data_IF_175698059146
#
_entry.id   IF_175698059146
#
_cell.length_a   1.000
_cell.length_b   1.000
_cell.length_c   1.000
_cell.angle_alpha   90.00
_cell.angle_beta   90.00
_cell.angle_gamma   90.00
#
_symmetry.space_group_name_H-M   'P 1'
#
loop_
_entity.id
_entity.type
_entity.pdbx_description
1 polymer ?
#
# COMPACT_ATOMS: atom_id res chain seq x y z
N UNK A 1 -3.62 -16.68 -5.85
CA UNK A 1 -2.29 -15.66 -6.74
C UNK A 1 -4.05 -14.40 -7.66
N UNK A 2 -3.92 -14.30 -8.60
CA UNK A 2 -4.63 -13.69 -9.52
C UNK A 2 -4.97 -14.39 -10.81
N UNK A 3 -3.90 -15.41 -10.74
CA UNK A 3 -3.49 -16.55 -12.01
C UNK A 3 -5.17 -16.77 -12.94
N UNK A 4 -5.62 -17.67 -11.98
CA UNK A 4 -7.09 -17.76 -12.51
C UNK A 4 -8.34 -17.01 -13.43
N UNK A 5 -8.24 -15.93 -12.47
CA UNK A 5 -9.09 -14.74 -13.10
C UNK A 5 -8.45 -13.76 -14.20
N UNK A 6 -7.16 -13.88 -14.38
CA UNK A 6 -6.70 -13.38 -15.09
C UNK A 6 -7.16 -13.82 -16.71
N UNK A 7 -6.37 -15.47 -16.59
CA UNK A 7 -6.55 -16.52 -17.78
C UNK A 7 -8.06 -16.29 -17.76
N UNK A 8 -8.87 -16.44 -17.14
CA UNK A 8 -10.75 -15.96 -17.57
C UNK A 8 -11.36 -15.24 -18.97
N UNK A 9 -10.59 -13.83 -18.05
CA UNK A 9 -10.20 -12.61 -18.76
C UNK A 9 -10.21 -12.64 -20.39
N UNK A 10 -8.00 -13.26 -20.61
CA UNK A 10 -8.01 -13.75 -21.65
C UNK A 10 -8.12 -14.66 -22.54
N UNK A 11 -9.26 -15.89 -22.08
CA UNK A 11 -9.94 -16.92 -22.47
C UNK A 11 -11.02 -16.43 -22.71
N UNK A 12 -11.82 -15.02 -22.67
CA UNK A 12 -13.40 -14.40 -22.99
C UNK A 12 -12.91 -13.39 -23.57
N UNK A 13 -11.72 -13.02 -24.27
CA UNK A 13 -11.37 -11.98 -25.13
C UNK A 13 -10.40 -12.35 -26.21
N UNK A 14 -10.15 -13.59 -25.91
CA UNK A 14 -9.23 -14.42 -27.29
C UNK A 14 -7.97 -13.75 -27.25
N UNK A 15 -7.28 -13.49 -26.13
CA UNK A 15 -6.17 -12.69 -25.97
C UNK A 15 -4.42 -13.54 -25.76
N UNK A 16 -3.98 -13.11 -26.14
CA UNK A 16 -2.45 -13.99 -26.12
C UNK A 16 -1.83 -13.92 -24.89
N UNK A 17 -1.74 -14.70 -23.87
CA UNK A 17 -1.84 -14.83 -22.41
C UNK A 17 -0.15 -15.21 -21.66
N UNK A 18 0.53 -14.45 -21.12
CA UNK A 18 1.59 -14.71 -20.52
C UNK A 18 1.79 -15.01 -19.23
N UNK A 19 2.40 -15.67 -18.56
CA UNK A 19 2.03 -16.18 -16.99
C UNK A 19 3.78 -16.04 -16.43
N UNK A 20 3.84 -15.47 -16.10
CA UNK A 20 4.89 -15.85 -15.02
C UNK A 20 4.72 -15.59 -13.76
N UNK A 21 5.47 -16.88 -13.39
CA UNK A 21 5.46 -18.04 -12.20
C UNK A 21 6.64 -17.67 -11.45
N UNK A 22 6.47 -17.06 -10.00
CA UNK A 22 7.87 -17.19 -9.01
C UNK A 22 7.98 -18.10 -8.15
N UNK A 23 8.78 -18.86 -7.98
CA UNK A 23 8.64 -19.90 -6.90
C UNK A 23 9.52 -19.14 -5.67
N UNK A 24 9.12 -19.59 -4.36
CA UNK A 24 9.72 -19.16 -3.21
C UNK A 24 11.03 -19.31 -3.25
N UNK A 25 11.97 -20.26 -4.09
CA UNK A 25 13.36 -20.42 -4.05
C UNK A 25 13.94 -19.68 -5.13
N UNK A 26 13.03 -18.86 -6.22
CA UNK A 26 13.73 -17.85 -6.97
C UNK A 26 13.01 -16.65 -6.91
N UNK A 27 12.70 -16.25 -5.74
CA UNK A 27 12.28 -14.98 -5.23
C UNK A 27 13.45 -15.15 -4.16
N UNK A 28 13.80 -16.29 -3.28
CA UNK A 28 15.08 -16.35 -2.51
C UNK A 28 16.25 -15.87 -3.21
N UNK A 29 16.61 -16.45 -3.99
CA UNK A 29 17.76 -15.97 -4.79
C UNK A 29 17.97 -14.81 -5.93
N UNK A 30 16.40 -14.30 -6.44
CA UNK A 30 16.53 -12.97 -6.74
C UNK A 30 16.45 -11.73 -6.58
N UNK A 31 15.68 -11.72 -5.19
CA UNK A 31 15.03 -10.53 -4.41
C UNK A 31 16.72 -9.54 -4.16
N UNK A 32 17.25 -9.92 -3.81
CA UNK A 32 18.36 -8.80 -3.31
C UNK A 32 19.13 -8.06 -4.49
N UNK A 33 19.28 -8.78 -5.48
CA UNK A 33 19.11 -8.23 -6.85
C UNK A 33 18.23 -7.17 -7.26
N UNK A 34 17.01 -8.11 -7.19
CA UNK A 34 16.22 -7.38 -7.55
C UNK A 34 15.93 -5.88 -6.99
N UNK A 35 15.77 -5.86 -5.76
CA UNK A 35 15.66 -4.96 -4.97
C UNK A 35 16.41 -3.78 -4.63
N UNK A 36 18.17 -4.33 -5.03
CA UNK A 36 18.89 -3.03 -5.52
C UNK A 36 18.38 -2.86 -6.70
N UNK A 37 17.42 -2.93 -7.98
CA UNK A 37 17.79 -2.30 -9.12
C UNK A 37 15.90 -1.52 -8.55
N UNK A 38 15.30 -2.23 -7.98
CA UNK A 38 14.12 -1.10 -7.72
C UNK A 38 14.66 -0.14 -7.14
N UNK A 39 15.30 -0.06 -6.30
CA UNK A 39 15.77 1.36 -5.24
C UNK A 39 16.46 2.02 -6.19
N UNK A 40 17.35 1.68 -7.10
CA UNK A 40 18.15 2.42 -7.94
C UNK A 40 17.60 2.77 -9.15
N UNK A 41 16.37 2.32 -9.31
CA UNK A 41 15.62 3.18 -10.45
C UNK A 41 14.29 4.17 -10.00
N UNK A 42 14.19 4.13 -8.31
CA UNK A 42 13.09 4.91 -7.31
C UNK A 42 14.14 5.83 -7.39
N UNK A 43 15.38 6.28 -7.30
CA UNK A 43 16.39 7.13 -6.21
C UNK A 43 16.07 7.30 -4.35
N UNK A 44 15.22 6.98 -4.30
CA UNK A 44 14.92 7.12 -3.44
C UNK A 44 14.35 5.65 -2.25
N UNK A 45 14.21 5.85 -1.11
CA UNK A 45 13.86 4.21 -0.03
C UNK A 45 12.03 4.04 -0.02
N UNK A 46 11.74 3.75 -1.85
CA UNK A 46 10.23 3.69 -2.18
C UNK A 46 10.24 2.50 -1.65
N UNK A 47 8.89 2.33 -0.60
CA UNK A 47 8.76 0.67 -0.04
C UNK A 47 6.82 0.75 -0.29
N UNK A 48 6.65 0.95 -1.60
CA UNK A 48 5.81 0.30 -2.17
C UNK A 48 5.99 -1.23 -2.64
N UNK A 49 5.35 -2.43 -1.90
CA UNK A 49 5.91 -3.95 -1.94
C UNK A 49 5.46 -4.50 -2.84
N UNK A 50 4.16 -3.84 -3.90
CA UNK A 50 3.94 -3.81 -4.98
C UNK A 50 4.94 -3.26 -6.07
N UNK A 51 5.77 -2.59 -6.03
CA UNK A 51 7.13 -2.56 -7.19
C UNK A 51 7.72 -3.92 -7.56
N UNK A 52 7.78 -5.22 -6.53
CA UNK A 52 8.38 -5.96 -6.78
C UNK A 52 7.75 -6.95 -8.08
N UNK A 53 6.41 -7.27 -7.96
CA UNK A 53 5.74 -8.04 -9.22
C UNK A 53 5.16 -6.74 -10.66
N UNK A 54 5.37 -5.55 -10.31
CA UNK A 54 5.34 -4.92 -10.96
C UNK A 54 6.63 -4.49 -12.43
N UNK A 55 7.66 -4.60 -11.74
CA UNK A 55 9.20 -5.07 -11.76
C UNK A 55 9.11 -6.12 -13.07
N UNK A 56 8.95 -7.57 -12.46
CA UNK A 56 8.82 -9.11 -12.90
C UNK A 56 7.99 -9.01 -14.25
N UNK A 57 6.17 -8.19 -13.84
CA UNK A 57 5.46 -8.24 -14.90
C UNK A 57 5.87 -7.04 -15.74
N UNK A 58 6.42 -6.57 -15.83
CA UNK A 58 7.43 -5.30 -17.08
C UNK A 58 8.09 -6.05 -17.59
N UNK A 59 9.31 -6.49 -16.70
CA UNK A 59 9.98 -7.37 -17.46
C UNK A 59 9.40 -8.36 -18.96
N UNK A 60 8.76 -9.35 -18.09
CA UNK A 60 7.94 -10.02 -19.12
C UNK A 60 7.54 -9.81 -20.52
N UNK A 61 6.64 -8.48 -19.78
CA UNK A 61 5.80 -7.81 -21.14
C UNK A 61 6.97 -7.07 -22.05
N UNK A 62 7.78 -6.44 -21.81
CA UNK A 62 8.68 -6.37 -22.45
C UNK A 62 9.17 -7.27 -23.59
N UNK A 63 9.25 -8.32 -23.26
CA UNK A 63 10.03 -9.13 -24.18
C UNK A 63 8.82 -9.59 -25.50
N UNK A 64 7.25 -9.11 -25.24
CA UNK A 64 6.25 -9.36 -26.35
C UNK A 64 6.28 -7.89 -26.63
N UNK A 65 5.98 -7.06 -25.97
CA UNK A 65 5.41 -5.76 -26.44
C UNK A 65 6.17 -4.45 -26.18
N UNK A 66 6.09 -3.47 -26.32
CA UNK A 66 6.85 -1.77 -26.02
C UNK A 66 5.86 -0.86 -25.32
N UNK A 67 4.15 -0.76 -25.72
CA UNK A 67 3.65 -0.30 -25.09
C UNK A 67 1.95 -1.67 -24.26
N UNK A 68 1.95 -0.97 -22.88
CA UNK A 68 0.21 -1.79 -22.49
C UNK A 68 -0.18 -0.64 -21.91
N UNK A 69 -1.32 -1.40 -21.35
CA UNK A 69 -2.35 -0.43 -20.75
C UNK A 69 -2.36 -1.16 -19.62
N UNK A 70 -2.60 0.05 -18.30
CA UNK A 70 -2.86 -0.34 -17.19
C UNK A 70 -4.48 -0.23 -16.60
N UNK A 71 -4.42 -0.25 -15.46
CA UNK A 71 -5.91 -0.14 -14.79
C UNK A 71 -5.57 0.90 -13.82
N UNK A 72 -4.88 1.99 -14.10
CA UNK A 72 -4.75 2.58 -12.78
C UNK A 72 -5.77 3.85 -12.85
N UNK A 73 -5.97 4.35 -11.77
CA UNK A 73 -7.05 5.31 -11.57
C UNK A 73 -8.34 4.66 -11.22
N UNK A 74 -8.79 3.41 -11.50
CA UNK A 74 -9.85 2.40 -11.53
C UNK A 74 -10.33 2.79 -10.22
N UNK A 75 -9.75 2.64 -9.20
CA UNK A 75 -9.68 2.93 -7.61
C UNK A 75 -10.04 3.99 -7.09
N UNK A 76 -9.26 5.05 -7.76
CA UNK A 76 -8.71 6.61 -6.97
C UNK A 76 -10.35 7.13 -7.48
N UNK A 77 -10.43 7.35 -8.93
CA UNK A 77 -11.43 8.32 -9.55
C UNK A 77 -12.41 7.50 -9.64
N UNK A 78 -12.72 6.58 -8.88
CA UNK A 78 -14.36 5.44 -8.98
C UNK A 78 -14.62 4.77 -7.15
N UNK A 79 -14.20 5.42 -6.27
CA UNK A 79 -14.39 4.83 -4.76
C UNK A 79 -13.90 3.55 -4.94
N UNK A 80 -12.85 2.57 -5.24
CA UNK A 80 -12.63 1.22 -5.74
C UNK A 80 -12.37 0.99 -4.17
N UNK A 81 -11.52 2.25 -3.08
CA UNK A 81 -10.94 0.89 -2.11
C UNK A 81 -11.96 1.29 -0.99
N UNK A 82 -11.65 -0.14 0.10
CA UNK A 82 -12.28 -0.43 1.14
C UNK A 82 -11.98 1.19 2.24
N UNK A 83 -11.37 1.88 1.98
CA UNK A 83 -10.55 2.67 2.65
C UNK A 83 -12.11 4.14 2.78
N UNK A 84 -12.81 4.27 1.27
CA UNK A 84 -13.39 5.46 1.46
C UNK A 84 -14.84 4.76 2.32
N UNK A 85 -14.91 3.52 1.69
CA UNK A 85 -16.23 3.06 2.29
C UNK A 85 -15.86 2.64 4.21
N UNK A 86 -14.94 2.48 4.97
CA UNK A 86 -14.58 3.02 6.01
C UNK A 86 -14.75 4.29 6.63
N UNK A 87 -14.43 5.30 5.71
CA UNK A 87 -14.39 6.75 6.09
C UNK A 87 -15.85 7.19 5.66
N UNK A 88 -16.78 6.80 5.09
CA UNK A 88 -18.01 6.99 4.89
C UNK A 88 -19.19 6.06 6.01
N UNK A 89 -18.73 5.29 7.00
CA UNK A 89 -18.99 4.45 8.04
C UNK A 89 -18.51 5.29 9.11
N UNK A 90 -17.64 5.85 9.26
CA UNK A 90 -16.96 6.85 10.81
C UNK A 90 -17.42 8.08 10.56
N UNK A 91 -17.34 8.28 9.50
CA UNK A 91 -18.18 9.90 9.44
C UNK A 91 -19.69 9.95 9.90
N UNK A 92 -20.59 8.58 9.36
CA UNK A 92 -21.92 8.61 9.77
C UNK A 92 -22.12 8.10 11.03
N UNK A 93 -21.20 7.63 11.58
CA UNK A 93 -20.60 6.74 12.87
C UNK A 93 -20.50 7.98 14.09
N UNK A 94 -19.65 8.73 14.15
CA UNK A 94 -19.51 10.47 14.34
C UNK A 94 -20.80 11.16 14.23
N UNK A 95 -21.75 11.32 13.67
CA UNK A 95 -22.79 12.17 13.18
C UNK A 95 -23.61 11.43 13.87
N UNK A 96 -23.50 10.26 14.56
CA UNK A 96 -25.03 9.67 15.85
C UNK A 96 -24.26 9.53 16.86
N UNK A 97 -23.26 9.14 17.42
CA UNK A 97 -22.73 8.36 18.25
C UNK A 97 -21.75 9.40 18.73
N UNK A 98 -21.85 9.86 20.33
CA UNK A 98 -21.28 11.03 21.17
C UNK A 98 -20.22 10.42 20.77
N UNK A 99 -18.54 11.29 20.99
CA UNK A 99 -17.64 10.92 20.90
C UNK A 99 -17.20 10.27 22.30
N UNK A 100 -17.36 10.38 23.39
CA UNK A 100 -17.56 9.41 24.56
C UNK A 100 -17.97 8.40 24.42
N UNK A 101 -18.88 8.37 24.62
CA UNK A 101 -19.92 6.55 24.19
C UNK A 101 -19.33 5.83 22.92
N UNK A 102 -18.64 6.66 21.62
CA UNK A 102 -18.25 5.85 20.33
C UNK A 102 -16.54 5.23 20.92
N UNK A 103 -16.10 6.26 21.86
CA UNK A 103 -14.21 6.15 21.78
C UNK A 103 -14.31 5.58 23.59
N UNK A 104 -14.92 5.25 23.97
CA UNK A 104 -14.72 4.71 25.27
C UNK A 104 -15.82 3.36 25.85
N UNK A 105 -16.99 3.57 25.65
CA UNK A 105 -17.91 3.12 25.92
C UNK A 105 -18.21 1.51 25.15
N UNK A 106 -18.87 1.60 23.88
CA UNK A 106 -19.02 0.99 22.64
C UNK A 106 -17.78 -0.18 22.43
N UNK A 107 -16.24 0.67 22.36
CA UNK A 107 -15.70 -0.14 22.32
C UNK A 107 -14.72 -1.05 23.84
N UNK A 108 -15.22 -0.93 24.65
CA UNK A 108 -15.00 -1.17 25.51
C UNK A 108 -15.93 -2.63 26.01
N UNK A 109 -17.64 -2.57 25.60
CA UNK A 109 -18.42 -3.40 25.74
C UNK A 109 -17.82 -3.99 24.72
N UNK A 110 -18.01 -3.93 23.55
CA UNK A 110 -17.45 -5.13 22.45
C UNK A 110 -16.40 -6.29 22.98
N UNK A 111 -15.27 -5.09 23.34
CA UNK A 111 -13.58 -5.83 23.84
C UNK A 111 -14.25 -6.80 25.22
N UNK A 112 -15.12 -6.55 25.41
CA UNK A 112 -15.14 -6.66 26.72
C UNK A 112 -16.64 -8.56 26.50
N UNK A 113 -17.14 -7.97 25.79
CA UNK A 113 -18.31 -9.20 25.22
C UNK A 113 -16.95 -10.10 24.35
N UNK A 114 -15.79 -9.93 23.25
CA UNK A 114 -14.98 -10.50 23.21
C UNK A 114 -14.41 -11.58 24.23
N UNK A 115 -14.35 -11.17 25.25
CA UNK A 115 -13.59 -12.28 26.32
C UNK A 115 -14.33 -13.85 26.36
N UNK A 116 -15.86 -13.89 26.08
CA UNK A 116 -16.95 -14.66 26.08
C UNK A 116 -17.06 -15.52 25.14
N UNK A 117 -16.18 -15.26 24.09
CA UNK A 117 -16.91 -15.27 22.62
C UNK A 117 -15.71 -16.53 21.85
N UNK A 118 -15.54 -18.01 21.70
CA UNK A 118 -14.64 -18.62 21.18
C UNK A 118 -13.98 -17.93 20.12
N UNK A 119 -13.09 -18.88 20.04
CA UNK A 119 -11.94 -18.30 18.18
C UNK A 119 -12.29 -17.30 17.86
N UNK A 120 -12.89 -17.93 16.32
CA UNK A 120 -12.98 -16.64 15.27
C UNK A 120 -13.87 -15.82 15.86
N UNK A 121 -14.90 -15.96 16.39
CA UNK A 121 -15.58 -14.98 17.15
C UNK A 121 -15.58 -13.88 17.92
N UNK A 122 -14.61 -13.88 18.89
CA UNK A 122 -13.89 -13.28 19.89
C UNK A 122 -12.58 -12.46 18.90
N UNK A 123 -12.01 -12.79 17.69
CA UNK A 123 -11.36 -12.08 16.94
C UNK A 123 -12.43 -11.31 16.21
N UNK A 124 -13.53 -11.59 15.74
CA UNK A 124 -14.58 -10.39 15.31
C UNK A 124 -14.63 -9.94 15.76
N UNK A 125 -15.39 -9.92 17.25
CA UNK A 125 -15.40 -8.77 18.17
C UNK A 125 -14.52 -7.88 18.44
N UNK A 126 -13.18 -8.20 18.75
CA UNK A 126 -12.41 -7.40 18.66
C UNK A 126 -12.21 -6.68 17.66
N UNK A 127 -12.39 -6.79 16.58
CA UNK A 127 -12.13 -6.59 15.07
C UNK A 127 -13.49 -5.36 15.29
N UNK A 128 -14.25 -5.60 15.45
CA UNK A 128 -15.49 -4.38 15.48
C UNK A 128 -15.46 -3.29 17.09
N UNK A 129 -14.81 -3.87 17.94
CA UNK A 129 -13.88 -2.79 19.03
C UNK A 129 -13.32 -1.81 18.61
N UNK A 130 -12.32 -2.64 17.38
CA UNK A 130 -11.30 -1.61 16.75
C UNK A 130 -11.75 -0.45 16.43
N UNK A 131 -12.55 -1.16 14.85
CA UNK A 131 -13.34 -0.21 13.73
C UNK A 131 -14.33 0.64 14.73
N UNK A 132 -14.60 0.56 15.83
CA UNK A 132 -15.98 1.61 16.66
C UNK A 132 -14.94 2.41 17.37
N UNK A 133 -13.76 2.09 17.97
CA UNK A 133 -12.95 3.07 18.59
C UNK A 133 -12.37 3.97 17.22
N UNK A 134 -11.64 3.88 16.34
CA UNK A 134 -11.42 4.10 15.20
C UNK A 134 -11.77 5.26 14.58
N UNK A 135 -13.13 4.75 14.89
CA UNK A 135 -14.67 5.22 13.71
C UNK A 135 -14.51 6.33 14.32
N UNK A 136 -14.38 6.74 16.04
CA UNK A 136 -14.60 7.95 16.78
C UNK A 136 -13.70 9.27 16.78
N UNK A 137 -12.17 8.42 16.27
CA UNK A 137 -11.16 9.48 16.42
C UNK A 137 -11.65 10.81 14.90
N UNK A 138 -11.26 11.68 15.60
CA UNK A 138 -11.53 12.87 14.92
C UNK A 138 -10.92 12.42 13.29
N UNK A 139 -11.27 13.12 12.33
CA UNK A 139 -11.57 12.94 10.72
C UNK A 139 -9.77 12.31 10.59
N UNK A 140 -8.84 13.71 10.55
CA UNK A 140 -7.78 13.55 10.25
C UNK A 140 -7.06 13.23 10.81
N UNK A 141 -7.37 12.77 12.35
CA UNK A 141 -6.64 10.94 12.75
C UNK A 141 -6.58 9.59 12.24
N UNK A 142 -7.78 9.85 12.03
CA UNK A 142 -8.42 8.82 11.42
C UNK A 142 -8.00 8.23 9.69
N UNK A 143 -7.54 9.68 9.25
CA UNK A 143 -7.37 9.18 8.16
C UNK A 143 -5.41 8.80 8.40
N UNK A 144 -5.34 9.79 9.06
CA UNK A 144 -3.65 9.43 9.12
C UNK A 144 -3.28 8.05 9.76
N UNK A 145 -3.71 7.45 10.79
CA UNK A 145 -3.69 6.27 11.32
C UNK A 145 -3.89 5.07 10.23
N UNK A 146 -4.92 5.07 9.32
CA UNK A 146 -5.32 4.61 8.15
C UNK A 146 -3.84 4.49 6.87
N UNK A 147 -4.24 5.34 6.73
CA UNK A 147 -2.95 5.88 5.46
C UNK A 147 -1.23 5.54 5.80
N UNK A 148 -1.31 5.66 7.27
CA UNK A 148 0.33 5.10 7.77
C UNK A 148 0.44 4.17 7.83
N UNK A 149 1.72 3.21 7.75
CA UNK A 149 2.88 2.19 8.41
C UNK A 149 3.16 1.82 9.47
N UNK A 150 4.23 3.67 10.12
CA UNK A 150 4.51 3.63 10.99
C UNK A 150 2.99 4.68 11.45
N UNK A 151 2.92 4.73 12.73
CA UNK A 151 2.07 5.61 13.40
C UNK A 151 3.48 6.31 14.21
N UNK A 152 3.32 7.66 15.50
CA UNK A 152 4.08 8.45 15.31
C UNK A 152 4.40 7.75 16.63
N UNK A 153 3.89 7.50 17.58
CA UNK A 153 4.23 6.59 18.69
C UNK A 153 5.75 6.05 18.33
N UNK A 154 5.24 4.83 17.49
CA UNK A 154 6.04 3.65 16.81
C UNK A 154 7.53 4.90 16.29
N UNK A 155 7.47 6.00 15.66
CA UNK A 155 8.31 6.89 15.47
C UNK A 155 9.62 7.17 16.23
N UNK A 156 8.84 7.48 17.21
CA UNK A 156 9.79 8.25 18.52
C UNK A 156 9.87 6.79 19.34
N UNK A 157 9.30 5.81 18.90
CA UNK A 157 10.76 4.39 19.83
C UNK A 157 11.49 3.78 18.35
N UNK A 158 10.84 4.40 17.78
CA UNK A 158 11.97 3.91 15.98
C UNK A 158 12.71 4.31 15.66
N UNK A 159 13.00 5.71 15.86
CA UNK A 159 14.23 6.65 15.64
C UNK A 159 15.32 7.40 16.63
N UNK A 160 16.31 7.77 16.50
CA UNK A 160 16.83 8.75 17.39
C UNK A 160 16.81 9.63 17.88
N UNK A 161 17.04 9.72 19.08
CA UNK A 161 17.24 11.12 19.74
C UNK A 161 17.35 12.48 18.30
N UNK A 162 18.40 12.07 18.25
CA UNK A 162 19.26 12.86 17.27
C UNK A 162 17.99 13.47 15.89
N UNK A 163 17.65 12.48 14.96
CA UNK A 163 16.73 12.44 14.34
C UNK A 163 15.46 13.34 14.51
N UNK A 164 15.44 12.69 15.59
CA UNK A 164 13.66 13.55 16.11
C UNK A 164 13.79 14.46 16.44
N UNK A 165 15.22 14.81 16.66
CA UNK A 165 15.12 16.58 16.92
C UNK A 165 15.33 17.42 16.12
N UNK A 166 15.42 17.09 14.83
CA UNK A 166 15.46 17.50 13.23
C UNK A 166 14.29 17.65 12.79
N UNK A 167 13.41 16.43 13.43
CA UNK A 167 11.89 16.35 12.28
C UNK A 167 11.01 16.80 12.32
N UNK A 168 10.45 18.30 11.08
CA UNK A 168 9.63 19.24 11.14
C UNK A 168 8.24 18.05 10.68
N UNK A 169 8.43 16.71 10.62
CA UNK A 169 7.70 15.85 9.50
C UNK A 169 6.72 14.93 10.76
N UNK A 170 6.95 15.20 11.78
CA UNK A 170 6.12 14.09 12.81
C UNK A 170 5.47 14.67 13.72
N UNK A 171 4.58 15.53 12.94
CA UNK A 171 3.21 16.44 13.33
C UNK A 171 2.29 16.01 12.66
N UNK A 172 1.07 16.95 13.52
CA UNK A 172 -0.37 16.41 13.02
C UNK A 172 -0.20 16.82 11.72
N UNK A 173 -0.10 17.27 10.83
CA UNK A 173 -0.39 17.47 9.51
C UNK A 173 0.55 16.71 8.67
N UNK A 174 0.46 15.95 8.22
CA UNK A 174 1.62 14.87 7.21
C UNK A 174 0.94 15.08 5.89
N UNK A 175 0.25 15.78 5.21
CA UNK A 175 0.06 16.65 3.75
C UNK A 175 0.53 17.73 3.63
N UNK A 176 0.80 18.20 2.68
CA UNK A 176 1.08 19.41 2.39
C UNK A 176 -0.80 20.40 2.10
N UNK A 177 0.06 21.64 2.54
CA UNK A 177 -1.17 22.61 3.12
C UNK A 177 -2.42 22.71 2.23
N UNK A 178 -2.21 22.78 1.02
CA UNK A 178 -3.19 22.29 0.17
C UNK A 178 -4.28 21.44 0.05
N UNK A 179 -3.49 20.48 0.67
CA UNK A 179 -4.27 18.82 0.57
C UNK A 179 -4.89 18.45 1.71
N UNK A 180 -3.70 19.12 3.28
CA UNK A 180 -4.63 19.36 4.01
C UNK A 180 -6.01 19.84 3.95
N UNK A 181 -5.69 21.16 3.57
CA UNK A 181 -6.98 21.84 3.70
C UNK A 181 -8.31 21.15 2.84
N UNK A 182 -7.90 20.28 2.06
CA UNK A 182 -9.03 19.23 1.17
C UNK A 182 -9.55 18.45 2.48
N UNK A 183 -8.82 17.99 3.23
CA UNK A 183 -9.20 17.08 4.21
C UNK A 183 -10.63 17.88 5.28
N UNK A 184 -10.08 19.18 5.29
CA UNK A 184 -10.86 19.87 6.08
C UNK A 184 -12.41 20.46 5.64
N UNK A 185 -12.51 20.57 4.34
CA UNK A 185 -13.69 21.19 3.52
C UNK A 185 -14.74 19.64 4.26
N UNK A 186 -16.01 20.52 5.11
CA UNK A 186 -17.14 19.89 5.53
C UNK A 186 -18.19 19.93 4.43
N UNK A 187 -18.73 20.29 3.46
CA UNK A 187 -19.16 21.37 3.23
C UNK A 187 -19.69 19.82 1.44
N UNK A 188 -17.92 19.46 1.17
CA UNK A 188 -18.48 18.25 0.05
C UNK A 188 -17.99 16.94 1.07
N UNK A 189 -18.82 15.86 0.08
CA UNK A 189 -18.67 15.00 1.01
C UNK A 189 -17.32 14.00 0.97
N UNK A 190 -17.36 12.92 2.18
CA UNK A 190 -16.13 12.15 2.29
C UNK A 190 -15.81 11.49 1.38
N UNK A 191 -16.34 10.88 0.39
CA UNK A 191 -15.31 10.27 -0.69
C UNK A 191 -14.79 10.89 -1.57
N UNK A 192 -15.83 12.37 -2.14
CA UNK A 192 -14.96 13.21 -3.00
C UNK A 192 -13.38 13.47 -2.43
N UNK A 193 -13.38 13.61 -1.01
CA UNK A 193 -12.49 14.79 -0.61
C UNK A 193 -11.17 13.74 -0.70
N UNK A 194 -11.77 12.50 -0.32
CA UNK A 194 -10.76 11.34 -0.35
C UNK A 194 -9.75 10.99 -1.76
N UNK A 195 -10.78 11.13 -2.69
CA UNK A 195 -10.41 10.44 -3.85
C UNK A 195 -9.96 11.89 -4.79
N UNK A 196 -10.02 13.57 -4.48
CA UNK A 196 -9.17 14.58 -4.41
C UNK A 196 -7.78 14.31 -3.78
N UNK A 197 -7.72 13.97 -2.71
CA UNK A 197 -6.24 13.70 -2.34
C UNK A 197 -5.70 12.56 -2.56
N UNK A 198 -6.42 11.30 -2.83
CA UNK A 198 -5.81 10.36 -3.67
C UNK A 198 -5.06 10.44 -5.08
N UNK A 199 -5.71 11.16 -5.69
CA UNK A 199 -5.22 11.80 -7.21
C UNK A 199 -4.20 12.75 -7.60
N UNK A 200 -4.13 13.59 -5.75
CA UNK A 200 -3.08 14.77 -5.87
C UNK A 200 -2.20 14.56 -5.00
N UNK A 201 -1.76 13.14 -4.62
CA UNK A 201 -0.85 12.29 -3.59
C UNK A 201 -0.61 10.89 -3.44
N UNK A 202 -1.04 10.10 -3.09
CA UNK A 202 -1.06 8.36 -3.07
C UNK A 202 -0.87 8.32 -4.56
N UNK A 203 -1.34 8.64 -6.04
CA UNK A 203 -1.02 8.37 -6.91
C UNK A 203 0.27 9.53 -7.69
N UNK A 204 0.70 10.64 -7.13
CA UNK A 204 1.66 11.15 -7.81
C UNK A 204 2.79 10.59 -7.59
N UNK A 205 2.88 10.27 -5.95
CA UNK A 205 3.79 10.03 -4.97
C UNK A 205 4.34 8.33 -4.54
N UNK A 206 2.93 7.55 -5.25
CA UNK A 206 2.94 6.27 -4.84
C UNK A 206 2.65 5.53 -6.19
N UNK A 207 1.44 4.97 -6.52
CA UNK A 207 1.13 4.58 -7.76
C UNK A 207 2.02 4.82 -9.21
N UNK A 208 1.53 5.62 -9.61
CA UNK A 208 2.24 6.17 -10.79
C UNK A 208 3.70 6.00 -10.77
N UNK A 209 4.93 6.68 -9.91
CA UNK A 209 6.19 6.55 -9.71
C UNK A 209 6.48 5.29 -9.45
N UNK A 210 5.89 4.19 -9.23
CA UNK A 210 5.98 2.96 -9.31
C UNK A 210 5.79 2.84 -10.32
N UNK A 211 4.43 2.34 -11.46
CA UNK A 211 4.46 2.14 -12.64
C UNK A 211 5.31 2.40 -13.59
N UNK A 212 5.40 3.72 -13.88
CA UNK A 212 6.09 4.14 -14.53
C UNK A 212 7.68 3.91 -14.12
N UNK A 213 8.83 4.30 -12.95
CA UNK A 213 9.90 3.68 -12.62
C UNK A 213 10.24 1.97 -13.25
N UNK A 214 8.95 0.94 -12.41
CA UNK A 214 9.60 -0.51 -12.91
C UNK A 214 9.18 -0.83 -14.53
N UNK A 215 8.29 0.06 -14.87
CA UNK A 215 8.17 -0.93 -16.41
C UNK A 215 9.25 -0.21 -16.90
N UNK A 216 9.84 1.36 -17.14
CA UNK A 216 10.98 1.89 -17.78
C UNK A 216 12.16 1.23 -17.06
N UNK A 217 12.68 0.78 -16.11
CA UNK A 217 13.87 -0.40 -15.84
C UNK A 217 13.55 -1.07 -17.00
N UNK A 218 12.23 -1.68 -17.74
CA UNK A 218 12.64 -2.52 -18.51
C UNK A 218 12.24 -2.25 -20.00
N UNK A 219 12.38 -0.26 -20.24
CA UNK A 219 12.05 0.27 -21.46
C UNK A 219 10.52 -0.16 -21.94
N UNK A 220 9.58 0.02 -20.82
CA UNK A 220 8.28 -0.53 -21.06
C UNK A 220 7.08 0.23 -20.98
N UNK A 221 6.50 1.07 -22.30
CA UNK A 221 5.66 1.65 -21.96
C UNK A 221 4.66 1.75 -21.44
N UNK A 222 3.93 2.27 -20.41
CA UNK A 222 2.61 2.06 -19.72
C UNK A 222 1.61 3.41 -19.76
N UNK A 223 0.28 3.34 -20.59
CA UNK A 223 -0.76 4.01 -20.32
C UNK A 223 -2.02 3.45 -19.43
N UNK A 224 -2.25 5.07 -19.16
CA UNK A 224 -3.12 4.41 -18.18
C UNK A 224 -4.79 5.04 -18.81
N UNK A 225 -5.52 4.60 -19.69
CA UNK A 225 -6.72 5.17 -20.40
C UNK A 225 -7.88 5.88 -19.60
N UNK A 226 -7.90 5.19 -18.00
CA UNK A 226 -8.89 6.04 -16.99
C UNK A 226 -8.38 6.84 -16.88
N UNK A 227 -7.48 7.56 -16.81
CA UNK A 227 -6.37 8.93 -16.43
C UNK A 227 -6.32 9.90 -17.31
N UNK A 228 -6.91 9.61 -18.46
CA UNK A 228 -7.27 10.64 -19.06
C UNK A 228 -8.03 12.14 -19.03
N UNK A 229 -7.44 13.25 -18.94
CA UNK A 229 -8.38 14.65 -17.94
C UNK A 229 -9.39 14.22 -18.24
N UNK A 230 -10.28 14.02 -19.35
CA UNK A 230 -11.95 13.88 -19.64
C UNK A 230 -12.59 12.91 -18.37
N UNK A 231 -11.39 11.51 -18.68
CA UNK A 231 -12.50 10.63 -17.61
C UNK A 231 -12.06 11.04 -16.40
N UNK A 232 -10.65 12.04 -15.85
CA UNK A 232 -10.41 12.29 -14.46
C UNK A 232 -11.67 13.42 -14.00
N UNK A 233 -11.78 14.39 -15.04
CA UNK A 233 -12.89 15.44 -15.02
C UNK A 233 -14.30 15.18 -14.83
N UNK A 234 -14.74 14.33 -15.93
CA UNK A 234 -15.78 13.39 -15.69
C UNK A 234 -16.47 12.69 -13.86
N UNK A 235 -15.08 12.05 -13.33
CA UNK A 235 -15.35 11.27 -12.45
C UNK A 235 -15.32 12.07 -11.64
N UNK A 236 -14.42 13.40 -11.65
CA UNK A 236 -14.43 14.26 -10.88
C UNK A 236 -15.94 15.22 -10.43
N UNK A 237 -16.52 15.11 -11.30
CA UNK A 237 -17.79 15.99 -11.48
C UNK A 237 -18.69 15.21 -10.61
N UNK A 238 -18.45 13.46 -10.41
CA UNK A 238 -19.97 12.74 -10.73
C UNK A 238 -19.75 12.77 -8.83
N UNK A 239 -21.62 12.90 -8.22
CA UNK A 239 -21.94 12.44 -7.07
C UNK A 239 -21.12 10.77 -6.12
N UNK A 240 -20.37 10.75 -5.14
CA UNK A 240 -20.27 9.58 -4.95
C UNK A 240 -21.00 8.76 -4.47
N UNK A 241 -22.08 8.91 -4.11
CA UNK A 241 -23.20 7.67 -4.70
C UNK A 241 -23.18 6.55 -6.13
N UNK A 242 -22.70 7.50 -7.02
CA UNK A 242 -22.61 6.59 -8.51
C UNK A 242 -21.26 5.83 -8.19
N UNK A 243 -20.30 6.40 -7.82
CA UNK A 243 -18.72 5.74 -6.84
C UNK A 243 -19.69 5.09 -6.09
N UNK A 244 -19.59 4.89 -5.13
CA UNK A 244 -20.32 3.62 -4.07
C UNK A 244 -21.22 3.79 -3.80
N UNK A 245 -22.01 2.27 -3.52
CA UNK A 245 -23.11 1.87 -3.39
C UNK A 245 -23.58 0.76 -2.22
N UNK A 246 -23.66 0.97 -1.54
CA UNK A 246 -23.80 0.29 0.00
C UNK A 246 -21.80 0.06 0.36
N UNK A 247 -21.66 -1.09 0.01
CA UNK A 247 -20.50 -2.13 0.54
C UNK A 247 -19.49 -2.33 -1.10
N UNK A 248 -20.27 -2.08 -1.83
CA UNK A 248 -20.09 -1.94 -3.68
C UNK A 248 -19.35 -0.79 -4.06
N UNK A 249 -17.68 -0.81 -4.12
CA UNK A 249 -16.96 0.30 -4.52
C UNK A 249 -16.65 -0.06 -6.28
N UNK A 250 -16.48 1.21 -7.13
CA UNK A 250 -16.23 1.15 -8.08
C UNK A 250 -17.81 0.69 -8.95
N UNK A 251 -19.18 1.52 -8.30
CA UNK A 251 -20.63 0.94 -8.65
C UNK A 251 -20.67 1.01 -10.47
N UNK A 252 -20.21 2.36 -10.43
CA UNK A 252 -20.66 2.47 -12.28
C UNK A 252 -19.71 2.22 -13.23
N UNK A 253 -18.31 1.62 -12.67
CA UNK A 253 -17.85 0.84 -13.60
C UNK A 253 -17.75 -0.36 -13.39
N UNK A 254 -18.33 -1.13 -12.28
CA UNK A 254 -18.71 -2.71 -12.70
C UNK A 254 -20.03 -2.26 -13.23
N UNK A 255 -21.01 -1.66 -13.40
CA UNK A 255 -22.29 -1.94 -14.05
C UNK A 255 -22.20 -1.62 -15.55
N UNK A 256 -20.78 -1.00 -15.97
CA UNK A 256 -20.61 -0.90 -17.41
C UNK A 256 -20.10 -2.11 -17.79
N UNK A 257 -18.67 -2.73 -16.97
CA UNK A 257 -17.89 -3.65 -17.45
C UNK A 257 -18.78 -4.73 -17.26
N UNK A 258 -19.62 -4.65 -16.69
CA UNK A 258 -20.81 -6.44 -16.64
C UNK A 258 -21.50 -6.69 -17.79
N UNK A 259 -21.38 -5.72 -18.58
CA UNK A 259 -22.00 -5.39 -20.14
C UNK A 259 -20.83 -6.23 -20.91
N UNK A 260 -19.66 -6.37 -20.43
CA UNK A 260 -18.36 -6.57 -21.81
C UNK A 260 -17.67 -7.90 -20.69
N UNK A 261 -18.17 -8.30 -19.85
CA UNK A 261 -16.72 -8.97 -19.02
C UNK A 261 -18.04 -10.42 -18.55
N UNK A 262 -17.47 -11.74 -17.66
CA UNK A 262 -17.87 -12.76 -17.89
C UNK A 262 -18.35 -11.79 -15.78
N UNK A 263 -20.17 -12.82 -15.50
CA UNK A 263 -20.25 -12.25 -14.65
C UNK A 263 -19.53 -12.38 -13.69
N UNK A 264 -18.59 -13.51 -13.10
CA UNK A 264 -17.45 -13.98 -12.22
C UNK A 264 -16.43 -12.89 -12.33
N UNK A 265 -15.88 -12.08 -13.13
CA UNK A 265 -15.13 -10.64 -13.11
C UNK A 265 -15.40 -9.36 -12.54
N UNK A 266 -17.04 -9.55 -13.29
CA UNK A 266 -17.53 -7.85 -12.74
C UNK A 266 -18.10 -8.02 -10.96
N UNK A 267 -18.09 -9.22 -10.44
CA UNK A 267 -18.26 -9.52 -9.35
C UNK A 267 -17.29 -9.36 -8.44
N UNK A 268 -16.12 -10.19 -9.12
CA UNK A 268 -14.76 -9.97 -8.24
C UNK A 268 -14.83 -9.14 -7.29
N UNK A 269 -13.92 -9.58 -5.76
CA UNK A 269 -14.14 -8.61 -4.38
C UNK A 269 -12.79 -7.88 -4.85
N UNK A 270 -12.42 -6.85 -4.69
CA UNK A 270 -11.15 -5.83 -4.66
C UNK A 270 -9.92 -6.73 -4.04
N UNK A 271 -8.82 -7.36 -4.84
CA UNK A 271 -7.49 -7.99 -4.35
C UNK A 271 -6.55 -6.83 -4.80
N UNK A 272 -5.95 -6.17 -3.44
CA UNK A 272 -4.38 -5.74 -4.21
C UNK A 272 -3.78 -6.02 -4.78
N UNK A 273 -2.42 -5.30 -5.65
CA UNK A 273 -1.35 -5.98 -5.88
C UNK A 273 -0.09 -5.86 -5.27
N UNK A 274 -0.46 -6.79 -3.85
CA UNK A 274 0.82 -6.81 -3.14
C UNK A 274 1.03 -8.33 -2.73
N UNK A 275 2.26 -8.71 -2.31
CA UNK A 275 3.03 -9.54 -2.08
C UNK A 275 3.02 -10.07 -0.77
N UNK A 276 2.77 -11.58 -0.29
CA UNK A 276 2.41 -11.51 1.24
C UNK A 276 4.35 -11.52 1.97
N UNK A 277 4.16 -10.12 1.95
CA UNK A 277 5.39 -9.80 3.05
C UNK A 277 5.99 -10.28 4.25
N UNK A 278 4.65 -10.82 4.78
CA UNK A 278 3.89 -11.04 5.99
C UNK A 278 4.91 -12.69 6.15
N UNK A 279 4.15 -13.48 5.43
CA UNK A 279 4.31 -14.78 5.04
C UNK A 279 6.06 -15.01 4.91
N UNK A 280 6.37 -14.35 3.71
CA UNK A 280 7.94 -14.03 3.47
C UNK A 280 8.98 -14.05 4.88
N UNK A 281 8.67 -13.20 5.40
CA UNK A 281 9.67 -12.19 6.53
C UNK A 281 9.48 -13.37 7.95
N UNK A 282 8.84 -14.26 8.27
CA UNK A 282 8.37 -14.86 9.05
C UNK A 282 8.65 -16.41 8.81
N UNK A 283 8.95 -17.27 7.30
CA UNK A 283 9.39 -18.22 7.06
C UNK A 283 11.02 -18.01 5.88
N UNK A 284 10.21 -18.20 4.82
CA UNK A 284 10.68 -17.55 3.45
C UNK A 284 12.02 -17.29 3.78
N UNK A 285 11.90 -16.06 3.81
CA UNK A 285 12.91 -15.04 3.84
C UNK A 285 13.76 -14.61 5.24
N UNK A 286 13.11 -15.09 5.97
CA UNK A 286 13.45 -14.91 7.43
C UNK A 286 15.20 -14.86 7.74
N UNK A 287 15.87 -15.29 7.21
CA UNK A 287 17.42 -15.24 7.36
C UNK A 287 17.97 -14.30 6.71
N UNK A 288 17.57 -13.86 5.42
CA UNK A 288 17.65 -12.47 4.55
C UNK A 288 17.62 -11.34 5.53
N UNK A 289 16.21 -10.92 6.14
CA UNK A 289 15.61 -10.16 6.79
C UNK A 289 16.55 -10.04 7.78
N UNK A 290 17.80 -11.12 8.44
CA UNK A 290 18.51 -10.87 9.65
C UNK A 290 19.31 -10.24 9.10
N UNK A 291 20.18 -10.90 7.63
CA UNK A 291 21.11 -10.53 7.26
C UNK A 291 21.32 -9.07 7.09
N UNK A 292 20.14 -8.41 6.54
CA UNK A 292 19.61 -6.54 6.47
C UNK A 292 19.76 -6.00 7.57
N UNK A 293 18.99 -6.58 8.67
CA UNK A 293 18.35 -5.36 9.84
C UNK A 293 18.73 -5.82 11.36
N UNK A 294 19.71 -7.44 11.28
CA UNK A 294 19.91 -7.25 12.89
C UNK A 294 21.30 -6.32 13.26
N UNK A 295 21.28 -6.10 14.14
CA UNK A 295 22.26 -5.34 15.10
C UNK A 295 23.63 -6.08 14.91
N UNK A 296 24.79 -5.25 14.89
CA UNK A 296 25.98 -6.13 14.53
C UNK A 296 26.52 -6.52 13.38
N UNK A 297 25.75 -6.58 12.28
CA UNK A 297 26.18 -6.91 11.12
C UNK A 297 24.73 -6.62 10.15
N UNK A 298 23.97 -5.91 10.39
CA UNK A 298 22.91 -5.93 9.36
C UNK A 298 23.41 -4.16 8.47
N UNK A 299 22.56 -3.93 7.06
CA UNK A 299 22.46 -2.70 6.89
C UNK A 299 22.06 -1.51 7.30
N UNK A 300 21.61 -1.46 8.31
CA UNK A 300 20.67 -0.44 8.87
C UNK A 300 21.48 0.64 9.75
N UNK A 301 21.55 1.55 9.33
CA UNK A 301 22.64 2.62 9.94
C UNK A 301 21.95 2.88 11.81
N UNK A 302 22.71 2.53 12.86
CA UNK A 302 22.22 2.41 14.03
C UNK A 302 21.98 4.12 14.25
N UNK A 303 22.76 5.05 13.53
CA UNK A 303 22.70 6.92 13.78
C UNK A 303 21.09 6.85 13.77
N UNK A 304 20.16 6.35 13.09
CA UNK A 304 19.14 6.79 12.45
C UNK A 304 18.22 5.75 13.03
N UNK A 305 18.30 4.79 13.63
CA UNK A 305 17.63 3.81 14.08
C UNK A 305 17.89 3.13 15.55
N UNK A 306 16.97 2.93 16.17
CA UNK A 306 17.35 2.85 17.65
C UNK A 306 17.13 1.23 17.06
N UNK A 307 18.47 0.06 17.63
CA UNK A 307 18.40 -1.37 17.54
C UNK A 307 17.23 -2.20 18.14
N UNK A 308 17.54 -1.69 19.49
CA UNK A 308 16.59 -2.43 20.50
C UNK A 308 15.04 -2.14 20.00
N UNK A 309 14.56 -1.38 18.97
CA UNK A 309 13.04 -1.51 18.48
C UNK A 309 13.27 -2.06 17.68
N UNK A 310 14.02 -1.99 16.39
CA UNK A 310 14.37 -3.15 15.83
C UNK A 310 14.48 -4.76 16.12
N UNK A 311 15.04 -4.97 17.04
CA UNK A 311 15.21 -6.41 17.31
C UNK A 311 14.15 -6.76 17.90
N UNK A 312 13.29 -5.63 18.54
CA UNK A 312 12.15 -6.35 19.10
C UNK A 312 11.07 -6.39 18.06
N UNK A 313 10.95 -5.73 17.19
CA UNK A 313 10.07 -5.91 15.91
C UNK A 313 9.78 -7.19 14.72
N UNK A 314 11.58 -7.08 14.85
CA UNK A 314 11.77 -8.94 14.50
C UNK A 314 11.40 -10.28 15.25
N UNK A 315 11.69 -10.08 16.21
CA UNK A 315 11.18 -11.10 17.28
C UNK A 315 9.51 -11.23 17.63
N UNK A 316 8.90 -10.17 17.63
CA UNK A 316 7.57 -10.61 17.40
C UNK A 316 6.82 -11.08 16.21
N UNK A 317 7.61 -10.28 15.06
CA UNK A 317 7.14 -11.20 13.83
C UNK A 317 7.46 -12.72 14.00
N UNK A 318 8.38 -12.78 14.03
CA UNK A 318 9.02 -14.09 14.11
C UNK A 318 8.43 -15.14 14.73
N UNK A 319 7.78 -15.04 16.23
CA UNK A 319 7.14 -15.62 17.03
C UNK A 319 5.13 -15.16 16.46
N UNK A 320 5.47 -14.65 15.46
CA UNK A 320 3.62 -14.33 15.63
C UNK A 320 2.99 -13.28 16.42
N UNK A 321 3.29 -12.93 17.30
CA UNK A 321 2.99 -12.41 18.53
C UNK A 321 2.29 -10.65 17.76
N UNK A 322 2.95 -10.09 16.80
CA UNK A 322 2.26 -9.26 15.96
C UNK A 322 2.49 -9.05 14.35
N UNK A 323 1.61 -8.78 13.59
CA UNK A 323 2.24 -8.30 12.04
C UNK A 323 3.08 -6.93 12.02
N UNK A 324 4.12 -7.35 11.81
CA UNK A 324 5.35 -6.16 11.37
C UNK A 324 5.58 -6.26 9.53
N UNK A 325 5.09 -7.17 8.53
CA UNK A 325 5.50 -7.36 7.64
C UNK A 325 5.69 -6.41 6.30
N UNK A 326 4.99 -5.36 6.41
CA UNK A 326 5.21 -3.78 6.02
C UNK A 326 6.12 -3.28 6.98
N UNK A 327 6.14 -3.19 8.03
CA UNK A 327 7.24 -2.25 8.31
C UNK A 327 8.95 -2.72 8.13
N UNK A 328 9.03 -4.29 8.34
CA UNK A 328 9.85 -4.58 7.85
C UNK A 328 10.29 -4.73 6.56
N UNK A 329 10.03 -4.46 5.48
CA UNK A 329 9.65 -4.56 3.91
C UNK A 329 10.14 -3.03 4.26
N UNK A 330 9.82 -1.77 4.74
CA UNK A 330 10.34 -0.31 4.44
C UNK A 330 11.37 -0.16 5.27
N UNK A 331 11.87 -1.12 6.34
CA UNK A 331 13.58 -0.98 6.64
C UNK A 331 14.35 -1.76 5.66
N UNK A 332 13.93 -2.67 5.50
CA UNK A 332 15.38 -3.74 4.26
C UNK A 332 14.78 -2.47 2.79
N UNK A 333 14.11 -2.06 2.05
CA UNK A 333 14.34 -0.58 1.25
C UNK A 333 15.21 0.22 1.55
N UNK A 334 15.14 1.07 3.14
CA UNK A 334 15.51 2.01 3.38
C UNK A 334 17.12 1.51 3.62
N UNK A 335 17.10 0.48 4.25
CA UNK A 335 18.87 -0.49 4.24
C UNK A 335 19.44 -0.76 3.24
N UNK A 336 19.01 -0.92 2.26
CA UNK A 336 19.38 -0.99 0.61
C UNK A 336 19.64 0.31 0.24
N UNK A 337 18.66 0.87 0.27
CA UNK A 337 18.99 2.97 -0.59
C UNK A 337 19.90 3.16 0.34
N UNK A 338 20.39 3.11 1.90
CA UNK A 338 20.77 4.11 2.54
C UNK A 338 22.58 3.22 2.03
N UNK A 339 22.99 1.82 2.02
CA UNK A 339 24.01 1.48 1.58
C UNK A 339 24.54 1.41 0.32
N UNK A 340 23.45 1.96 -0.78
CA UNK A 340 23.56 2.48 -2.16
C UNK A 340 24.27 3.59 -2.05
N UNK A 341 23.92 4.50 -1.22
CA UNK A 341 23.60 6.09 -1.67
C UNK A 341 24.50 6.62 -0.41
N UNK A 342 24.56 6.36 0.31
CA UNK A 342 25.35 6.94 1.61
C UNK A 342 26.58 6.02 2.75
N UNK A 343 26.78 4.80 2.37
CA UNK A 343 27.79 4.22 2.66
C UNK A 343 28.61 4.23 2.21
N UNK A 344 29.08 4.93 0.67
CA UNK A 344 30.25 4.69 -0.03
C UNK A 344 30.24 3.76 -1.54
N UNK A 345 28.83 2.64 -1.11
CA UNK A 345 28.96 2.04 -2.08
C UNK A 345 29.04 2.47 -3.41
N UNK A 346 29.77 2.45 -4.44
CA UNK A 346 29.87 3.08 -5.68
C UNK A 346 28.37 2.88 -6.45
N UNK A 347 27.71 3.92 -7.32
CA UNK A 347 26.71 3.75 -7.98
C UNK A 347 27.57 2.69 -8.74
N UNK A 348 26.15 1.77 -9.55
CA UNK A 348 26.46 0.73 -10.30
C UNK A 348 26.65 1.49 -11.44
N UNK A 349 27.91 0.89 -11.77
CA UNK A 349 28.56 1.72 -13.20
C UNK A 349 27.25 1.33 -14.19
N UNK A 350 26.50 1.64 -14.95
CA UNK A 350 26.02 1.37 -15.97
C UNK A 350 27.28 0.75 -17.02
N UNK A 351 26.89 -0.54 -17.14
CA UNK A 351 27.69 -1.68 -18.25
C UNK A 351 27.81 -0.57 -19.44
N UNK A 352 28.20 0.44 -19.39
CA UNK A 352 28.30 1.23 -21.33
C UNK A 352 29.24 0.06 -22.19
N UNK A 353 28.44 -1.27 -22.30
CA UNK A 353 28.83 -1.74 -23.59
C UNK A 353 28.57 -1.61 -25.16
N UNK A 354 28.09 -0.73 -25.18
CA UNK A 354 27.90 -0.13 -26.68
C UNK A 354 29.31 0.69 -27.64
N UNK A 355 30.20 0.27 -27.58
CA UNK A 355 31.68 0.34 -28.71
C UNK A 355 32.10 -0.60 -29.24
N UNK A 356 31.21 -1.65 -30.38
CA UNK A 356 31.88 -1.84 -31.49
C UNK A 356 30.27 -2.76 -32.63
#
# INVERSE_FOLDING_TARGET
DESDDAKRVADHFGTEHHVLELTEQELRSTLPETLEKIVHHCGEPFGDDSALPTYHVSRLAREHVTVILSGDGGDELFGGYSSYQGARFAQAYRKRVPHFLGHHVLPALAGTAAKFLPGSLRYQALRVSKILRDSSLPFNQAYRDKTSIWNLVDLHELLTPDVLSESSYLGDQYLPDNLWSTLQQTDRDVVSRLTDIDVRSYMLDDILVKVDRMSMAHSLEVRSPLLDHKMVEFAASMPSQFKIQGKRGKAILRDVLAKHVPPKTSKKKKQGFSVPVRDWFRRGLAEMTRDYLEYGGGRLPSSIFEPNKVSQILAEHRVGKADHGRKIWLLMVFAVWHEQYQSGGGVPQCAASLES
#
